data_IF_931497482354
#
_entry.id   IF_931497482354
#
_cell.length_a   1.000
_cell.length_b   1.000
_cell.length_c   1.000
_cell.angle_alpha   90.00
_cell.angle_beta   90.00
_cell.angle_gamma   90.00
#
_symmetry.space_group_name_H-M   'P 1'
#
loop_
_entity.id
_entity.type
_entity.pdbx_description
1 polymer ?
#
# COMPACT_ATOMS: atom_id res chain seq x y z
N UNK A 1 -23.20 -8.29 -7.95
CA UNK A 1 -22.71 -8.01 -9.03
C UNK A 1 -20.70 -8.24 -8.53
N UNK A 2 -20.46 -8.56 -9.24
CA UNK A 2 -18.96 -9.03 -9.19
C UNK A 2 -17.89 -7.68 -10.37
N UNK A 3 -18.06 -6.78 -9.61
CA UNK A 3 -17.65 -5.69 -10.22
C UNK A 3 -15.67 -5.48 -9.79
N UNK A 4 -15.07 -6.17 -10.56
CA UNK A 4 -13.69 -6.71 -9.80
C UNK A 4 -13.00 -4.96 -10.31
N UNK A 5 -12.89 -4.24 -8.96
CA UNK A 5 -12.08 -2.90 -8.95
C UNK A 5 -10.09 -3.74 -9.33
N UNK A 6 -9.64 -3.02 -10.74
CA UNK A 6 -8.48 -3.50 -11.04
C UNK A 6 -7.29 -2.57 -10.39
N UNK A 7 -7.73 -1.73 -9.37
CA UNK A 7 -7.10 -0.31 -9.02
C UNK A 7 -6.76 -1.01 -7.42
N UNK A 8 -5.56 -1.91 -7.53
CA UNK A 8 -5.16 -2.62 -5.73
C UNK A 8 -4.86 -0.81 -5.39
N UNK A 9 -4.65 -0.89 -3.71
CA UNK A 9 -3.99 -0.15 -2.45
C UNK A 9 -2.44 0.05 -3.34
N UNK A 10 -1.87 -1.03 -3.73
CA UNK A 10 -0.65 -1.06 -3.89
C UNK A 10 -0.67 -0.29 -5.08
N UNK A 11 -1.25 -0.79 -6.19
CA UNK A 11 -1.21 -0.10 -7.64
C UNK A 11 -1.22 1.47 -7.85
N UNK A 12 -1.88 1.79 -6.60
CA UNK A 12 -2.80 3.21 -6.77
C UNK A 12 -1.62 4.02 -5.97
N UNK A 13 -0.68 3.44 -5.13
CA UNK A 13 0.52 4.11 -4.36
C UNK A 13 1.72 3.91 -5.40
N UNK A 14 1.75 2.85 -6.43
CA UNK A 14 3.03 2.71 -6.98
C UNK A 14 2.59 3.73 -8.30
N UNK A 15 1.53 4.44 -8.65
CA UNK A 15 1.29 5.04 -9.16
C UNK A 15 1.06 6.65 -8.97
N UNK A 16 1.08 6.97 -7.50
CA UNK A 16 1.29 8.23 -6.92
C UNK A 16 2.84 8.37 -6.89
N UNK A 17 3.78 7.41 -6.86
CA UNK A 17 5.25 7.89 -6.62
C UNK A 17 5.69 7.86 -8.34
N UNK A 18 4.96 7.30 -9.02
CA UNK A 18 5.56 7.49 -10.61
C UNK A 18 5.12 9.24 -10.89
N UNK A 19 4.09 9.52 -10.67
CA UNK A 19 3.42 10.93 -11.03
C UNK A 19 4.07 11.95 -10.18
N UNK A 20 5.12 11.73 -9.05
CA UNK A 20 5.76 12.81 -8.25
C UNK A 20 4.69 13.29 -7.32
N UNK A 21 3.61 12.49 -7.10
CA UNK A 21 2.48 12.96 -5.90
C UNK A 21 2.57 11.05 -4.86
N UNK A 22 3.76 11.51 -4.44
CA UNK A 22 4.26 10.05 -2.93
C UNK A 22 3.49 11.11 -1.80
N UNK A 23 3.49 12.20 -1.45
CA UNK A 23 3.34 12.82 -0.57
C UNK A 23 1.69 12.64 0.02
N UNK A 24 0.81 12.20 -1.21
CA UNK A 24 -0.45 11.77 -0.96
C UNK A 24 -0.57 10.04 -0.05
N UNK A 25 0.64 9.51 -0.84
CA UNK A 25 0.13 8.19 -0.30
C UNK A 25 0.26 8.04 1.01
N UNK A 26 0.86 8.13 2.26
CA UNK A 26 0.79 8.10 3.47
C UNK A 26 -1.08 8.18 3.91
N UNK A 27 -1.37 9.28 3.13
CA UNK A 27 -3.20 9.87 3.47
C UNK A 27 -3.73 8.62 2.82
N UNK A 28 -3.25 8.02 1.39
CA UNK A 28 -4.30 6.84 1.12
C UNK A 28 -4.09 5.84 1.45
N UNK A 29 -2.97 5.21 2.47
CA UNK A 29 -3.16 4.00 3.04
C UNK A 29 -3.83 4.00 4.49
N UNK A 30 -3.95 5.51 5.12
CA UNK A 30 -4.62 5.78 5.93
C UNK A 30 -6.45 5.60 5.87
N UNK A 31 -6.61 6.21 4.64
CA UNK A 31 -8.35 6.34 4.44
C UNK A 31 -8.37 4.49 4.28
N UNK A 32 -7.59 3.81 3.69
CA UNK A 32 -7.47 2.39 3.18
C UNK A 32 -7.49 1.73 4.53
N UNK A 33 -6.99 1.71 5.50
CA UNK A 33 -6.88 1.25 6.95
C UNK A 33 -8.69 1.62 7.81
N UNK A 34 -8.93 2.69 7.63
CA UNK A 34 -10.18 3.39 7.71
C UNK A 34 -11.42 2.42 7.47
N UNK A 35 -11.38 2.45 5.90
CA UNK A 35 -12.43 1.21 5.45
C UNK A 35 -12.36 0.22 5.94
N UNK A 36 -11.27 -0.49 6.67
CA UNK A 36 -10.97 -2.25 7.54
C UNK A 36 -11.26 -1.90 8.57
N UNK A 37 -11.75 -0.51 9.59
CA UNK A 37 -12.08 -0.48 10.56
C UNK A 37 -10.41 -1.03 11.39
N UNK A 38 -9.56 0.02 11.05
CA UNK A 38 -7.92 -0.18 11.65
C UNK A 38 -8.19 1.29 11.81
N UNK A 39 -7.60 2.18 13.08
CA UNK A 39 -7.44 3.26 13.37
C UNK A 39 -5.73 3.39 12.80
N UNK A 40 -5.44 4.41 11.41
CA UNK A 40 -4.24 4.25 11.27
C UNK A 40 -3.44 5.12 12.13
N UNK A 41 -3.87 5.68 13.16
CA UNK A 41 -3.00 6.51 14.06
C UNK A 41 -2.37 5.45 14.84
N UNK A 42 -2.43 3.92 15.06
CA UNK A 42 -1.85 3.14 15.66
C UNK A 42 -1.26 2.49 14.76
N UNK A 43 -0.69 2.66 13.57
CA UNK A 43 0.58 2.02 12.41
C UNK A 43 1.12 3.30 11.95
N UNK A 44 2.32 2.40 12.22
CA UNK A 44 3.48 3.36 11.02
C UNK A 44 3.27 2.97 9.89
N UNK A 45 3.36 3.89 8.53
CA UNK A 45 3.59 3.30 7.34
C UNK A 45 4.69 3.97 6.70
N UNK A 46 4.96 2.70 6.48
CA UNK A 46 6.31 2.55 5.67
C UNK A 46 6.67 2.48 3.87
N UNK A 47 7.07 3.08 3.34
CA UNK A 47 6.96 2.80 1.62
C UNK A 47 8.71 2.21 1.51
N UNK A 48 8.98 1.58 0.62
CA UNK A 48 10.09 0.59 0.13
C UNK A 48 9.76 0.87 -1.56
N UNK A 49 10.53 1.87 -1.96
CA UNK A 49 10.85 2.01 -3.52
C UNK A 49 11.69 0.63 -3.88
N UNK A 50 11.70 -0.15 -5.09
CA UNK A 50 12.10 -0.95 -5.70
C UNK A 50 12.30 -1.21 -7.32
N UNK A 51 13.39 -1.58 -7.96
CA UNK A 51 13.42 -1.05 -9.11
C UNK A 51 11.92 -2.80 -9.53
N UNK A 52 11.50 -2.35 -10.41
CA UNK A 52 10.48 -3.33 -11.06
C UNK A 52 11.30 -4.59 -11.25
N UNK A 53 10.56 -5.81 -11.66
CA UNK A 53 11.44 -6.78 -12.07
C UNK A 53 11.68 -6.65 -13.55
N UNK A 54 12.15 -7.09 -14.42
CA UNK A 54 12.80 -7.40 -15.78
C UNK A 54 11.64 -8.17 -15.95
N UNK A 55 11.21 -7.19 -17.59
CA UNK A 55 10.10 -7.28 -18.51
C UNK A 55 8.52 -7.06 -17.94
N UNK A 56 8.87 -6.57 -16.66
CA UNK A 56 7.16 -5.37 -16.12
C UNK A 56 7.24 -4.01 -16.83
N UNK A 57 6.05 -3.55 -17.00
CA UNK A 57 5.55 -2.64 -17.96
C UNK A 57 6.12 -1.26 -16.46
N UNK A 58 6.33 -1.71 -15.44
CA UNK A 58 6.43 -0.70 -14.74
C UNK A 58 7.62 -0.40 -14.58
N UNK A 59 8.12 0.51 -14.11
CA UNK A 59 9.82 1.18 -13.79
C UNK A 59 10.11 0.92 -12.11
N UNK A 60 9.41 0.90 -11.90
CA UNK A 60 9.35 0.81 -9.66
C UNK A 60 8.31 0.06 -9.71
N UNK A 61 8.60 -0.74 -8.37
CA UNK A 61 7.45 -1.43 -7.75
C UNK A 61 7.72 -0.65 -6.13
N UNK A 62 6.56 -0.36 -5.41
CA UNK A 62 6.22 0.19 -4.04
C UNK A 62 6.19 -1.05 -3.26
N UNK A 63 6.56 -1.43 -2.45
CA UNK A 63 5.92 -2.39 -0.84
C UNK A 63 5.69 -1.16 -0.21
N UNK A 64 4.91 -1.54 0.90
CA UNK A 64 4.27 -1.10 1.56
C UNK A 64 4.09 -1.90 2.57
N UNK A 65 4.95 -1.20 3.94
CA UNK A 65 5.38 -1.67 4.77
C UNK A 65 4.35 -0.93 6.26
N UNK A 66 3.62 -2.00 7.09
CA UNK A 66 3.05 -1.43 7.70
C UNK A 66 3.48 -1.71 9.44
N UNK A 67 3.93 -1.02 10.72
CA UNK A 67 4.22 -1.40 11.54
C UNK A 67 3.17 -1.26 12.59
N UNK A 68 2.87 -1.70 13.35
CA UNK A 68 2.00 -0.84 14.73
C UNK A 68 2.93 -0.23 15.57
N UNK A 69 2.35 1.00 15.80
CA UNK A 69 3.17 1.44 17.06
C UNK A 69 3.56 0.96 18.56
N UNK A 70 2.76 0.18 18.87
CA UNK A 70 2.75 -0.78 20.51
C UNK A 70 3.97 -1.61 19.86
N UNK A 71 4.47 -1.74 18.99
CA UNK A 71 5.11 -3.22 18.73
C UNK A 71 4.84 -4.36 18.46
N UNK A 72 3.50 -4.40 18.53
CA UNK A 72 3.00 -5.80 18.16
C UNK A 72 2.82 -6.11 16.88
N UNK A 73 2.92 -7.52 16.64
CA UNK A 73 2.77 -7.66 15.32
C UNK A 73 1.92 -7.38 14.47
N UNK A 74 1.76 -6.86 13.15
CA UNK A 74 0.61 -6.71 12.00
C UNK A 74 0.16 -7.48 11.71
N UNK A 75 -1.00 -8.11 11.41
CA UNK A 75 -2.21 -9.08 11.08
C UNK A 75 -1.08 -9.17 9.63
N UNK A 76 -0.94 -10.24 9.44
CA UNK A 76 -0.57 -10.82 7.93
C UNK A 76 -1.50 -10.64 6.99
N UNK A 77 -2.58 -11.26 7.17
CA UNK A 77 -3.50 -10.78 5.66
C UNK A 77 -3.67 -9.18 5.61
N UNK A 78 -3.70 -8.28 6.78
CA UNK A 78 -3.57 -7.01 6.17
C UNK A 78 -2.46 -6.42 5.79
N UNK A 79 -1.05 -7.20 5.89
CA UNK A 79 0.32 -6.85 5.33
C UNK A 79 0.23 -7.29 3.85
N UNK A 80 -0.50 -8.76 3.95
CA UNK A 80 -0.59 -8.81 2.11
C UNK A 80 -1.84 -7.92 1.23
N UNK A 81 -2.78 -8.09 1.97
CA UNK A 81 -3.77 -7.12 1.33
C UNK A 81 -3.40 -5.50 0.61
N UNK A 82 -2.54 -4.95 1.69
CA UNK A 82 -2.06 -4.05 0.97
C UNK A 82 -0.78 -3.87 -0.09
N UNK A 83 -0.38 -5.15 -0.35
CA UNK A 83 0.83 -5.50 -1.48
C UNK A 83 0.05 -5.96 -2.38
N UNK A 84 -1.42 -6.65 -2.28
CA UNK A 84 -1.88 -7.17 -3.43
C UNK A 84 -1.92 -6.46 -4.55
N UNK A 85 -1.18 -7.21 -5.79
CA UNK A 85 -0.71 -7.25 -7.41
C UNK A 85 -2.82 -7.32 -7.79
N UNK A 86 -2.62 -6.52 -8.53
CA UNK A 86 -4.08 -7.21 -9.48
C UNK A 86 -3.68 -8.04 -10.42
#
# INVERSE_FOLDING_TARGET
>A
MGRINPYTLQMQITRMFEQGQSFFATTKVQDWLKERKHDPLDYDIIFHQKPAPPGSKEVIAIEIELRRKDGQPVDPWLQEQANLHA
#
